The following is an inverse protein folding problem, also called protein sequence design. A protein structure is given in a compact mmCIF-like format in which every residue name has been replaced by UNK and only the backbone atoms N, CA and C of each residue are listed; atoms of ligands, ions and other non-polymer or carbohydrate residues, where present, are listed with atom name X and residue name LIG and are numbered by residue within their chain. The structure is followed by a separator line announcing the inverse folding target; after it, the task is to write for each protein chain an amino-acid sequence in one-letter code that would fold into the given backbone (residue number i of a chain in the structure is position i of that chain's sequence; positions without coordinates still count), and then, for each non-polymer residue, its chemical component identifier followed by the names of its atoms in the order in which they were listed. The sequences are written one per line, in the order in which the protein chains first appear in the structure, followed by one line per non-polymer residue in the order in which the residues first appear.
data_IF_512042866320
#
_entry.id   IF_512042866320
#
_cell.length_a   1.000
_cell.length_b   1.000
_cell.length_c   1.000
_cell.angle_alpha   90.00
_cell.angle_beta   90.00
_cell.angle_gamma   90.00
#
_symmetry.space_group_name_H-M   'P 1'
#
loop_
_entity.id
_entity.type
_entity.pdbx_description
1 polymer ?
#
# COMPACT_ATOMS: atom_id res chain seq x y z
N UNK A 1 11.38 -6.79 -18.62
CA UNK A 1 9.88 -6.39 -17.70
C UNK A 1 8.62 -6.01 -18.37
N UNK A 2 8.06 -6.37 -17.88
CA UNK A 2 5.93 -6.40 -18.05
C UNK A 2 5.98 -5.30 -17.85
N UNK A 3 6.03 -4.07 -19.03
CA UNK A 3 5.45 -2.88 -18.85
C UNK A 3 3.44 -2.49 -18.73
N UNK A 4 2.86 -1.63 -17.71
CA UNK A 4 1.76 -1.25 -18.09
C UNK A 4 1.61 -1.11 -19.08
N UNK A 5 2.50 -0.55 -20.45
CA UNK A 5 2.64 -0.25 -21.65
C UNK A 5 1.96 -2.03 -21.98
N UNK A 6 2.64 -2.92 -22.26
CA UNK A 6 1.62 -3.86 -23.00
C UNK A 6 0.37 -4.48 -22.70
N UNK A 7 0.13 -3.80 -21.75
CA UNK A 7 -1.37 -4.32 -21.20
C UNK A 7 -2.04 -2.72 -21.48
N UNK A 8 -1.70 -2.26 -22.49
CA UNK A 8 -2.34 -0.57 -22.71
C UNK A 8 -2.44 0.00 -22.00
N UNK A 9 -2.33 0.10 -20.86
CA UNK A 9 -2.44 1.35 -19.84
C UNK A 9 -1.12 2.13 -18.97
N UNK A 10 -1.05 3.18 -18.79
CA UNK A 10 -0.14 4.11 -18.39
C UNK A 10 -0.05 3.97 -16.63
N UNK A 11 -1.46 4.15 -16.25
CA UNK A 11 -1.59 4.02 -14.73
C UNK A 11 -2.40 3.24 -14.18
N UNK A 12 -2.69 2.56 -12.91
CA UNK A 12 -3.80 1.54 -12.18
C UNK A 12 -3.60 2.40 -10.63
N UNK A 13 -4.68 2.05 -10.15
CA UNK A 13 -4.76 2.85 -8.64
C UNK A 13 -5.77 1.87 -7.94
N UNK A 14 -5.88 1.58 -7.01
CA UNK A 14 -6.82 1.00 -5.38
C UNK A 14 -6.27 1.19 -4.24
N UNK A 15 -7.32 0.67 -3.51
CA UNK A 15 -7.28 1.04 -1.94
C UNK A 15 -5.94 -0.40 -1.42
N UNK A 16 -5.57 -1.37 -2.03
CA UNK A 16 -4.88 -2.13 -1.33
C UNK A 16 -3.52 -2.54 -2.13
N UNK A 17 -2.60 -2.82 -1.25
CA UNK A 17 -1.32 -3.12 -1.89
C UNK A 17 -1.24 -3.85 -3.01
N UNK A 18 -0.17 -3.74 -3.97
CA UNK A 18 0.31 -4.34 -5.44
C UNK A 18 1.73 -5.03 -5.46
N UNK A 19 1.42 -6.22 -5.94
CA UNK A 19 2.71 -7.41 -5.87
C UNK A 19 3.05 -7.40 -7.25
N UNK A 20 4.25 -6.90 -7.76
CA UNK A 20 4.38 -7.63 -9.48
C UNK A 20 5.72 -8.75 -9.26
N UNK A 21 5.02 -9.73 -10.84
CA UNK A 21 5.94 -10.56 -10.99
C UNK A 21 5.45 -10.91 -12.33
N UNK A 22 7.01 -10.56 -12.96
CA UNK A 22 7.37 -11.28 -14.76
C UNK A 22 6.35 -11.29 -15.41
N UNK A 23 4.96 -10.27 -15.64
CA UNK A 23 3.78 -10.43 -16.41
C UNK A 23 2.38 -10.16 -16.15
N UNK A 24 2.65 -10.11 -14.82
CA UNK A 24 1.10 -10.20 -13.73
C UNK A 24 0.98 -9.44 -12.99
N UNK A 25 0.10 -8.37 -12.84
CA UNK A 25 -0.38 -7.43 -11.59
C UNK A 25 -1.12 -8.34 -10.61
N UNK A 26 -0.17 -8.21 -9.44
CA UNK A 26 -1.00 -9.28 -8.16
C UNK A 26 -1.44 -7.98 -7.36
N UNK A 27 -2.77 -8.20 -6.56
CA UNK A 27 -3.15 -7.15 -5.63
C UNK A 27 -3.50 -8.05 -4.41
N UNK A 28 -3.05 -7.77 -3.48
CA UNK A 28 -2.74 -8.20 -1.94
C UNK A 28 -4.05 -7.50 -1.07
N UNK A 29 -5.16 -8.09 -1.53
CA UNK A 29 -6.74 -8.07 -1.14
C UNK A 29 -6.52 -8.34 0.67
N UNK A 30 -6.71 -7.75 1.73
CA UNK A 30 -7.13 -8.10 3.26
C UNK A 30 -8.39 -7.68 3.43
N UNK A 31 -9.35 -8.57 3.91
CA UNK A 31 -10.14 -8.73 4.23
C UNK A 31 -10.81 -8.87 5.82
N UNK A 32 -10.93 -7.75 6.53
CA UNK A 32 -11.10 -7.48 7.85
C UNK A 32 -12.34 -8.23 8.46
N UNK A 33 -13.16 -8.42 7.95
CA UNK A 33 -14.26 -9.58 8.49
C UNK A 33 -15.06 -10.15 7.30
N UNK A 34 -15.37 -11.16 7.63
CA UNK A 34 -16.36 -12.36 6.42
C UNK A 34 -17.61 -11.38 6.17
N UNK A 35 -17.69 -11.61 4.78
CA UNK A 35 -18.98 -10.89 4.02
C UNK A 35 -18.33 -10.54 2.40
N UNK A 36 -19.48 -9.69 2.00
CA UNK A 36 -18.96 -9.20 0.62
C UNK A 36 -18.22 -7.92 0.27
N UNK A 37 -17.23 -7.93 -0.14
CA UNK A 37 -16.34 -6.81 -0.53
C UNK A 37 -16.35 -6.53 -1.73
N UNK A 38 -16.45 -5.15 -2.50
CA UNK A 38 -16.12 -4.90 -4.06
C UNK A 38 -14.97 -4.14 -3.70
N UNK A 39 -14.27 -4.39 -4.99
CA UNK A 39 -12.97 -4.40 -5.31
C UNK A 39 -13.06 -3.88 -6.79
N UNK A 40 -12.47 -2.34 -6.62
CA UNK A 40 -12.64 -1.79 -7.97
C UNK A 40 -11.24 -1.26 -8.24
N UNK A 41 -10.94 -1.32 -9.90
CA UNK A 41 -9.86 -1.16 -10.29
C UNK A 41 -9.71 0.43 -11.02
N UNK A 42 -9.24 1.57 -11.13
CA UNK A 42 -9.44 2.42 -11.59
C UNK A 42 -7.71 2.56 -12.76
N UNK A 43 -7.85 2.47 -13.93
CA UNK A 43 -6.62 2.77 -14.89
C UNK A 43 -7.02 3.99 -15.87
N UNK A 44 -5.54 4.65 -16.65
CA UNK A 44 -5.85 4.73 -17.65
C UNK A 44 -5.51 3.99 -19.00
N UNK A 45 -5.47 4.21 -20.10
CA UNK A 45 -5.22 3.99 -21.10
C UNK A 45 -3.93 5.20 -21.39
N UNK A 46 -2.92 4.01 -21.71
CA UNK A 46 -1.63 4.11 -23.09
C UNK A 46 -1.96 5.58 -23.54
N UNK A 47 -3.08 5.23 -24.89
CA UNK A 47 -3.43 5.80 -25.60
C UNK A 47 -4.12 7.11 -25.55
N UNK A 48 -4.98 7.05 -24.61
CA UNK A 48 -5.67 8.00 -23.92
C UNK A 48 -5.37 9.02 -22.65
N UNK A 49 -4.74 9.95 -22.84
CA UNK A 49 -4.02 10.54 -21.42
C UNK A 49 -5.64 11.51 -21.12
N UNK A 50 -6.15 11.23 -19.90
CA UNK A 50 -7.00 11.60 -19.10
C UNK A 50 -6.77 11.90 -17.66
N UNK A 51 -7.65 13.38 -17.36
CA UNK A 51 -7.28 13.89 -15.50
C UNK A 51 -7.97 12.83 -14.91
N UNK A 52 -8.89 12.43 -15.15
CA UNK A 52 -9.69 11.42 -13.88
C UNK A 52 -9.68 10.07 -14.22
N UNK A 53 -9.38 9.34 -13.24
CA UNK A 53 -8.86 7.83 -13.87
C UNK A 53 -10.51 7.10 -14.09
N UNK A 54 -10.96 6.72 -14.74
CA UNK A 54 -12.07 5.81 -14.87
C UNK A 54 -11.90 4.31 -13.95
N UNK A 55 -12.88 4.17 -13.97
CA UNK A 55 -13.08 2.30 -13.15
C UNK A 55 -13.33 1.44 -14.51
N UNK A 56 -12.13 0.82 -14.73
CA UNK A 56 -12.51 -0.32 -15.76
C UNK A 56 -12.73 -1.51 -15.28
N UNK A 57 -12.30 -2.13 -14.02
CA UNK A 57 -12.61 -3.33 -13.37
C UNK A 57 -13.74 -3.05 -12.25
N UNK A 58 -14.61 -4.14 -12.16
CA UNK A 58 -15.31 -3.97 -10.54
C UNK A 58 -15.96 -5.65 -10.66
N UNK A 59 -15.01 -6.02 -9.25
CA UNK A 59 -15.31 -7.77 -8.52
C UNK A 59 -16.12 -6.92 -7.56
N UNK A 60 -16.91 -8.56 -7.20
CA UNK A 60 -17.73 -8.90 -6.34
C UNK A 60 -16.94 -9.81 -5.68
N UNK A 61 -16.35 -10.05 -4.50
CA UNK A 61 -15.12 -10.38 -3.92
C UNK A 61 -16.30 -10.95 -2.45
N UNK A 62 -16.14 -12.22 -2.06
CA UNK A 62 -16.65 -13.00 -1.02
C UNK A 62 -15.40 -13.82 -0.31
N UNK A 63 -15.63 -12.94 0.87
CA UNK A 63 -14.54 -13.11 2.30
C UNK A 63 -15.16 -14.24 2.95
N UNK A 64 -14.81 -15.83 2.70
CA UNK A 64 -15.21 -16.79 3.86
C UNK A 64 -14.46 -16.82 4.91
N UNK A 65 -13.16 -15.94 5.28
CA UNK A 65 -12.38 -16.64 6.18
C UNK A 65 -11.86 -14.38 6.23
N UNK A 66 -11.37 -14.45 7.16
CA UNK A 66 -10.62 -13.19 7.85
C UNK A 66 -8.95 -13.33 7.71
N UNK A 67 -8.37 -12.35 7.29
CA UNK A 67 -6.90 -12.19 7.62
C UNK A 67 -6.96 -11.80 9.05
N UNK A 68 -6.76 -12.68 10.24
CA UNK A 68 -6.71 -12.20 12.07
C UNK A 68 -5.31 -11.46 11.93
N UNK A 69 -5.11 -10.47 12.35
CA UNK A 69 -4.56 -9.87 13.81
C UNK A 69 -5.91 -10.30 14.56
N UNK A 70 -5.73 -10.89 15.90
CA UNK A 70 -6.52 -11.29 16.79
C UNK A 70 -6.80 -9.92 17.77
N UNK A 71 -7.75 -9.43 17.43
CA UNK A 71 -8.13 -8.10 18.04
C UNK A 71 -9.15 -6.84 17.04
N UNK A 72 -9.20 -7.28 15.94
CA UNK A 72 -10.20 -6.56 15.84
C UNK A 72 -9.92 -4.77 15.01
N UNK A 73 -8.41 -4.76 15.36
CA UNK A 73 -7.25 -3.41 14.64
C UNK A 73 -6.13 -3.79 14.53
N UNK A 74 -7.13 -4.11 12.43
CA UNK A 74 -5.93 -4.08 11.61
C UNK A 74 -6.23 -3.00 10.70
N UNK A 75 -5.40 -1.77 10.96
CA UNK A 75 -5.19 -0.47 10.29
C UNK A 75 -4.64 -1.63 8.55
N UNK A 76 -6.16 -1.03 7.63
CA UNK A 76 -5.78 -1.46 6.52
C UNK A 76 -4.43 -0.85 5.93
N UNK A 77 -3.50 -1.54 5.41
CA UNK A 77 -2.37 -1.55 4.55
C UNK A 77 -2.90 -0.14 4.01
N UNK A 78 -1.71 0.85 3.69
CA UNK A 78 -1.69 2.37 2.98
C UNK A 78 -2.96 2.50 2.11
N UNK A 79 -3.82 3.20 2.38
CA UNK A 79 -4.58 3.77 1.27
C UNK A 79 -3.77 4.56 0.19
N UNK A 80 -3.73 4.24 -1.04
CA UNK A 80 -2.91 4.86 -1.96
C UNK A 80 -3.67 5.35 -2.54
N UNK A 81 -3.38 6.64 -2.33
CA UNK A 81 -3.52 8.07 -2.95
C UNK A 81 -2.59 8.40 -4.20
N UNK A 82 -2.65 8.67 -5.22
CA UNK A 82 -2.13 9.04 -5.89
C UNK A 82 -1.27 8.16 -7.10
N UNK A 83 -2.11 7.88 -8.50
CA UNK A 83 -1.15 7.23 -9.74
C UNK A 83 0.24 6.47 -9.10
N UNK A 84 -0.19 4.74 -9.21
CA UNK A 84 1.19 4.52 -8.88
C UNK A 84 1.39 4.26 -10.84
N UNK A 85 2.49 4.51 -10.64
CA UNK A 85 3.37 4.48 -11.98
C UNK A 85 4.39 3.41 -12.54
N UNK A 86 4.36 2.62 -13.36
CA UNK A 86 5.40 1.46 -13.45
C UNK A 86 6.60 1.11 -12.72
N UNK A 87 7.04 -0.04 -12.10
CA UNK A 87 7.92 0.04 -11.21
C UNK A 87 7.63 0.81 -9.68
N UNK A 88 6.73 1.00 -9.10
CA UNK A 88 6.32 1.29 -7.95
C UNK A 88 5.96 0.09 -7.62
N UNK A 89 7.08 -0.40 -6.00
CA UNK A 89 6.46 -1.80 -5.08
C UNK A 89 6.34 -2.05 -4.13
N UNK A 90 5.81 -1.99 -2.82
CA UNK A 90 6.20 -2.42 -1.73
C UNK A 90 6.36 -3.47 -1.21
N UNK A 91 7.57 -3.41 -0.41
CA UNK A 91 7.95 -4.52 -0.09
C UNK A 91 7.64 -4.68 1.24
N UNK A 92 7.71 -3.72 1.87
CA UNK A 92 7.03 -3.91 3.72
C UNK A 92 6.49 -2.46 3.86
N UNK A 93 5.39 -2.80 5.17
CA UNK A 93 4.89 -3.85 5.26
C UNK A 93 4.35 -4.76 4.45
N UNK A 94 3.98 -6.23 4.53
CA UNK A 94 2.83 -6.93 3.50
C UNK A 94 2.25 -7.72 4.66
N UNK A 95 2.78 -7.75 5.82
CA UNK A 95 2.10 -8.44 6.73
C UNK A 95 0.98 -7.68 7.47
N UNK A 96 0.27 -7.64 7.59
CA UNK A 96 -1.61 -7.06 7.85
C UNK A 96 -1.65 -6.42 9.15
N UNK A 97 -1.24 -7.21 10.38
CA UNK A 97 -0.85 -7.31 11.70
C UNK A 97 0.31 -6.28 12.14
N UNK A 98 -0.32 -5.01 12.34
CA UNK A 98 0.51 -4.10 13.77
C UNK A 98 -0.05 -4.51 14.84
N UNK A 99 0.69 -6.13 15.27
CA UNK A 99 -0.05 -6.21 16.69
C UNK A 99 0.17 -5.48 17.76
N UNK A 100 -0.26 -5.08 18.91
CA UNK A 100 -0.03 -4.96 20.38
C UNK A 100 0.28 -6.38 21.07
N UNK A 101 1.50 -5.98 21.55
CA UNK A 101 2.05 -7.07 22.55
C UNK A 101 1.09 -6.78 23.75
N UNK A 102 0.33 -7.87 24.56
CA UNK A 102 0.15 -7.99 25.57
C UNK A 102 -0.11 -9.17 26.43
N UNK A 103 1.01 -10.10 27.09
CA UNK A 103 1.17 -10.59 27.92
C UNK A 103 -0.24 -12.04 27.93
N UNK A 104 0.50 -13.06 27.50
CA UNK A 104 0.30 -13.97 28.86
C UNK A 104 0.98 -15.19 27.65
N UNK A 105 2.44 -15.83 28.41
CA UNK A 105 2.58 -17.26 27.96
C UNK A 105 4.16 -17.26 27.19
N UNK A 106 5.17 -17.29 27.85
CA UNK A 106 6.71 -18.00 27.92
C UNK A 106 7.28 -17.66 26.40
N UNK A 107 8.01 -17.24 26.10
CA UNK A 107 9.06 -17.65 25.12
C UNK A 107 9.47 -17.26 24.27
N UNK A 108 9.00 -15.91 24.05
CA UNK A 108 9.70 -15.10 22.49
C UNK A 108 10.58 -13.67 22.92
N UNK A 109 11.60 -13.29 22.83
CA UNK A 109 12.01 -12.40 22.96
C UNK A 109 12.35 -11.20 21.95
N UNK A 110 10.94 -10.75 21.67
CA UNK A 110 10.58 -9.86 20.40
C UNK A 110 9.78 -8.58 21.18
N UNK A 111 10.35 -7.48 21.70
CA UNK A 111 9.21 -6.30 22.24
C UNK A 111 8.42 -5.87 20.85
N UNK A 112 7.62 -6.12 20.55
CA UNK A 112 7.12 -5.63 19.45
C UNK A 112 6.97 -4.18 19.15
N UNK A 113 7.87 -3.87 18.54
CA UNK A 113 8.01 -2.61 18.03
C UNK A 113 7.03 -1.66 17.42
N UNK A 114 6.17 -0.92 18.06
CA UNK A 114 5.62 0.38 17.51
C UNK A 114 6.20 0.56 15.94
N UNK A 115 7.55 0.72 15.58
CA UNK A 115 7.93 0.98 14.41
C UNK A 115 7.68 -0.14 13.62
N UNK A 116 7.44 0.61 12.43
CA UNK A 116 6.76 -0.40 11.15
C UNK A 116 7.62 -0.42 10.25
N UNK A 117 8.90 -1.41 9.65
CA UNK A 117 9.70 -0.93 8.57
C UNK A 117 8.87 -0.45 7.01
N UNK A 118 9.07 0.71 6.82
CA UNK A 118 8.33 0.84 5.39
C UNK A 118 9.64 0.68 4.50
N UNK A 119 9.43 0.03 2.96
CA UNK A 119 10.37 -0.48 1.96
C UNK A 119 9.88 -0.47 1.01
N UNK A 120 10.16 0.96 -0.23
CA UNK A 120 9.27 0.33 -0.95
C UNK A 120 10.04 1.33 -2.53
N UNK A 121 9.91 0.71 -3.38
CA UNK A 121 10.07 1.35 -4.79
C UNK A 121 9.03 2.24 -5.34
N UNK A 122 9.88 3.28 -5.91
CA UNK A 122 8.53 4.66 -6.42
C UNK A 122 9.80 5.21 -7.22
N UNK A 123 9.95 5.06 -8.45
CA UNK A 123 10.95 5.00 -9.56
C UNK A 123 10.54 7.01 -10.13
N UNK A 124 11.84 7.54 -9.87
CA UNK A 124 11.41 8.86 -10.34
C UNK A 124 11.12 9.71 -9.37
N UNK A 125 10.47 9.21 -7.93
CA UNK A 125 10.13 10.05 -7.08
C UNK A 125 11.59 10.80 -6.95
N UNK A 126 11.33 12.17 -6.38
CA UNK A 126 12.45 12.81 -5.56
C UNK A 126 12.44 12.76 -3.93
N UNK A 127 10.93 12.68 -3.57
CA UNK A 127 10.43 12.51 -2.47
C UNK A 127 9.41 11.17 -2.13
N UNK A 128 9.62 10.74 -1.01
CA UNK A 128 8.52 9.91 -0.47
C UNK A 128 7.86 9.62 1.11
N UNK A 129 6.83 9.36 1.33
CA UNK A 129 6.63 9.97 2.90
C UNK A 129 5.59 8.88 3.05
N UNK A 130 5.04 8.38 4.30
CA UNK A 130 4.04 7.76 4.80
C UNK A 130 3.40 8.77 5.48
N UNK A 131 1.80 8.47 5.64
CA UNK A 131 1.34 10.21 6.45
C UNK A 131 0.04 9.11 7.02
N UNK A 132 0.15 9.76 8.32
CA UNK A 132 -0.93 9.03 9.45
C UNK A 132 -1.43 10.04 9.86
N UNK A 133 -2.97 10.20 9.89
CA UNK A 133 -3.23 11.94 10.28
C UNK A 133 -2.76 12.60 9.88
N UNK A 134 -2.12 13.83 10.65
CA UNK A 134 -1.63 14.61 10.43
C UNK A 134 0.00 14.54 10.53
N UNK A 135 0.75 13.57 10.81
CA UNK A 135 1.97 13.28 10.41
C UNK A 135 2.57 12.39 9.69
N UNK A 136 3.54 13.24 9.06
CA UNK A 136 4.49 12.69 8.10
C UNK A 136 5.63 12.10 8.16
N UNK A 137 6.26 10.31 8.32
CA UNK A 137 7.31 10.43 8.02
C UNK A 137 7.95 10.28 6.28
N UNK A 138 9.06 11.20 6.83
CA UNK A 138 9.58 10.78 5.16
C UNK A 138 10.76 9.85 5.40
N UNK A 139 10.56 8.97 4.06
CA UNK A 139 11.50 8.44 3.69
C UNK A 139 12.83 8.17 3.38
N UNK A 140 13.80 7.88 3.63
CA UNK A 140 15.39 8.01 3.15
C UNK A 140 15.29 7.17 1.97
N UNK A 141 16.02 7.68 1.02
CA UNK A 141 16.63 6.69 -0.16
C UNK A 141 17.70 6.39 -0.16
N UNK A 142 17.85 4.99 -0.57
CA UNK A 142 18.56 4.01 -0.17
C UNK A 142 18.83 2.82 -1.84
N UNK A 143 19.83 3.47 -2.52
CA UNK A 143 19.89 2.93 -4.12
C UNK A 143 18.48 3.56 -4.49
N UNK A 144 17.92 1.79 -5.28
CA UNK A 144 16.43 2.69 -5.68
C UNK A 144 15.12 2.10 -4.89
N UNK A 145 15.51 2.14 -3.55
CA UNK A 145 14.62 1.73 -2.55
C UNK A 145 14.19 3.42 -1.47
N UNK A 146 13.08 3.45 -1.24
CA UNK A 146 13.04 4.21 0.34
C UNK A 146 12.74 3.16 1.09
N UNK A 147 13.02 4.00 2.09
CA UNK A 147 13.19 2.85 3.43
C UNK A 147 12.73 4.20 4.75
N UNK A 148 12.23 3.18 5.50
CA UNK A 148 11.98 4.38 7.21
C UNK A 148 11.25 3.68 7.85
N UNK A 149 11.39 3.76 9.26
CA UNK A 149 10.66 3.09 10.43
C UNK A 149 9.50 3.98 10.92
N UNK A 150 8.67 3.42 10.90
CA UNK A 150 7.52 4.52 11.32
C UNK A 150 6.46 4.37 12.35
N UNK A 151 6.60 5.17 13.29
CA UNK A 151 5.95 4.77 14.69
C UNK A 151 4.20 5.04 14.40
N UNK A 152 3.69 3.83 14.93
CA UNK A 152 2.30 3.95 14.65
C UNK A 152 1.85 4.11 16.35
N UNK A 153 2.44 4.22 17.50
CA UNK A 153 2.22 4.32 18.40
C UNK A 153 1.08 5.35 18.91
N UNK A 154 1.28 6.36 18.45
CA UNK A 154 0.30 7.76 18.77
C UNK A 154 -0.93 7.66 18.06
N UNK A 155 -1.29 6.58 16.76
CA UNK A 155 -2.35 6.73 16.03
C UNK A 155 -3.15 5.46 15.90
N UNK A 156 -2.48 3.94 16.85
CA UNK A 156 -3.45 3.23 17.41
C UNK A 156 -4.94 3.13 17.70
N UNK A 157 -5.79 2.97 16.90
CA UNK A 157 -7.11 2.86 17.46
C UNK A 157 -7.95 4.47 17.32
N UNK A 158 -6.92 5.36 16.91
CA UNK A 158 -7.75 6.32 16.45
C UNK A 158 -7.36 7.04 14.94
N UNK A 159 -6.38 6.29 14.35
CA UNK A 159 -6.28 6.29 12.77
C UNK A 159 -7.05 5.22 12.04
N UNK A 160 -7.87 5.59 10.88
CA UNK A 160 -8.32 4.10 10.62
C UNK A 160 -7.37 3.87 8.88
N UNK A 161 -6.72 4.82 8.43
CA UNK A 161 -6.06 4.73 7.33
C UNK A 161 -4.47 5.69 7.40
N UNK A 162 -3.90 4.95 6.61
CA UNK A 162 -2.40 5.10 6.29
C UNK A 162 -2.08 5.70 4.82
N UNK A 163 -1.52 6.71 4.47
CA UNK A 163 -0.96 6.51 2.90
C UNK A 163 0.43 6.47 2.62
N UNK A 164 0.79 6.38 1.25
CA UNK A 164 1.94 6.58 1.03
C UNK A 164 2.25 7.35 0.01
N UNK A 165 3.02 8.77 0.25
CA UNK A 165 3.02 9.71 -0.50
C UNK A 165 3.44 9.73 -1.67
N UNK A 166 4.32 9.94 -2.73
CA UNK A 166 5.52 10.02 -3.57
C UNK A 166 5.31 11.38 -4.58
N UNK A 167 6.04 12.47 -4.34
CA UNK A 167 6.36 13.66 -5.64
C UNK A 167 7.03 12.91 -6.43
N UNK A 168 7.23 13.30 -7.77
CA UNK A 168 7.33 13.85 -9.04
C UNK A 168 7.92 15.05 -9.20
N UNK A 169 8.91 15.10 -10.08
CA UNK A 169 9.52 16.43 -10.71
C UNK A 169 8.12 16.49 -11.62
N UNK A 170 7.60 18.14 -11.75
CA UNK A 170 6.59 18.25 -12.78
C UNK A 170 6.68 17.99 -14.35
N UNK A 171 7.55 17.25 -14.18
CA UNK A 171 8.54 17.15 -15.66
C UNK A 171 7.79 16.11 -16.61
N UNK A 172 7.40 15.26 -15.09
CA UNK A 172 6.87 13.46 -16.30
C UNK A 172 5.43 13.66 -16.04
N UNK A 173 4.52 14.63 -16.35
CA UNK A 173 3.27 14.31 -16.18
C UNK A 173 2.57 14.01 -17.68
N UNK A 174 3.12 13.51 -18.56
CA UNK A 174 2.90 13.27 -19.83
C UNK A 174 3.07 11.51 -20.30
#
# INVERSE_FOLDING_TARGET
MPRFESMGLSTVSHSDPFVHSNNQVFFLILFPHPGFFKFRIYALSFSEPSESLPGVFNYLLEATQVHRGRNGQVMPLPQQFVKWKEGCYLYTPLDSVISPANSTGVGSSSAQSDMIPFRVSVPRAHAVSVVVGDDWTHLGKVLDQWKSQVSLKLHRGRERQLALCANYDNGDGS
#
